data_IF_949992575804
#
_entry.id   IF_949992575804
#
_cell.length_a   1.000
_cell.length_b   1.000
_cell.length_c   1.000
_cell.angle_alpha   90.00
_cell.angle_beta   90.00
_cell.angle_gamma   90.00
#
_symmetry.space_group_name_H-M   'P 1'
#
loop_
_entity.id
_entity.type
_entity.pdbx_description
1 polymer ?
#
# COMPACT_ATOMS: atom_id res chain seq x y z
N UNK A 1 25.18 27.78 11.69
CA UNK A 1 24.09 27.28 10.87
C UNK A 1 22.54 27.32 11.49
N UNK A 2 21.85 28.41 12.38
CA UNK A 2 20.43 27.49 13.01
C UNK A 2 18.90 28.33 12.23
N UNK A 3 18.77 27.04 12.02
CA UNK A 3 17.03 27.82 11.15
C UNK A 3 16.64 25.95 11.54
N UNK A 4 15.58 25.99 12.65
CA UNK A 4 14.29 26.48 12.98
C UNK A 4 13.22 25.97 12.26
N UNK A 5 12.88 24.43 13.12
CA UNK A 5 11.28 23.92 13.56
C UNK A 5 10.63 24.48 14.61
N UNK A 6 9.07 25.45 14.26
CA UNK A 6 8.85 26.34 14.76
C UNK A 6 7.89 25.87 15.84
N UNK A 7 8.06 26.57 16.87
CA UNK A 7 6.95 26.32 18.15
C UNK A 7 5.37 26.42 18.33
N UNK A 8 4.70 25.63 18.98
CA UNK A 8 3.42 25.91 19.49
C UNK A 8 1.71 26.87 18.82
N UNK A 9 0.91 26.32 18.95
CA UNK A 9 -0.43 26.73 19.35
C UNK A 9 -1.13 27.69 18.17
N UNK A 10 -2.24 27.01 18.04
CA UNK A 10 -3.78 27.77 18.65
C UNK A 10 -4.92 26.62 18.23
N UNK A 11 -5.90 26.77 19.40
CA UNK A 11 -7.01 26.16 19.14
C UNK A 11 -8.42 27.23 18.34
N UNK A 12 -8.77 26.62 17.13
CA UNK A 12 -9.76 26.78 16.69
C UNK A 12 -10.97 26.18 16.41
N UNK A 13 -12.17 26.27 17.08
CA UNK A 13 -13.78 26.21 17.37
C UNK A 13 -14.19 24.64 16.78
N UNK A 14 -14.87 24.01 17.26
CA UNK A 14 -16.40 23.05 16.98
C UNK A 14 -17.05 23.96 16.06
N UNK A 15 -17.58 22.86 15.55
CA UNK A 15 -19.03 23.23 14.67
C UNK A 15 -19.58 21.74 14.43
N UNK A 16 -20.50 21.54 15.40
CA UNK A 16 -21.57 20.41 15.11
C UNK A 16 -22.40 20.51 13.67
N UNK A 17 -22.62 19.55 13.67
CA UNK A 17 -24.32 19.22 13.13
C UNK A 17 -23.96 18.52 11.53
N UNK A 18 -24.93 17.67 11.15
CA UNK A 18 -26.00 16.63 11.63
C UNK A 18 -25.51 15.39 11.56
N UNK A 19 -26.21 14.14 12.13
CA UNK A 19 -26.71 12.96 12.02
C UNK A 19 -27.24 12.90 10.61
N UNK A 20 -27.26 12.34 9.58
CA UNK A 20 -27.96 11.63 8.27
C UNK A 20 -27.75 10.13 8.57
N UNK A 21 -28.42 9.19 8.56
CA UNK A 21 -28.02 8.03 8.17
C UNK A 21 -29.02 7.65 7.20
N UNK A 22 -29.02 6.43 6.76
CA UNK A 22 -27.45 5.72 6.09
C UNK A 22 -27.39 5.83 4.40
N UNK A 23 -26.45 6.86 3.87
CA UNK A 23 -26.17 6.74 2.38
C UNK A 23 -26.08 5.24 1.81
N UNK A 24 -26.96 4.26 1.04
CA UNK A 24 -27.04 2.67 0.79
C UNK A 24 -25.58 3.35 0.01
N UNK A 25 -24.49 2.45 0.61
CA UNK A 25 -23.80 2.01 -0.51
C UNK A 25 -23.82 1.32 -1.96
N UNK A 26 -23.50 1.85 -2.79
CA UNK A 26 -24.04 1.79 -4.05
C UNK A 26 -23.26 0.02 -4.41
N UNK A 27 -23.89 -0.62 -5.14
CA UNK A 27 -23.46 -2.22 -5.24
C UNK A 27 -22.21 -1.53 -6.14
N UNK A 28 -20.90 -2.61 -5.47
CA UNK A 28 -19.91 -2.19 -6.24
C UNK A 28 -20.24 -3.06 -7.30
N UNK A 29 -20.09 -2.41 -8.99
CA UNK A 29 -20.52 -3.11 -9.99
C UNK A 29 -19.04 -4.17 -10.22
N UNK A 30 -19.30 -5.69 -10.92
CA UNK A 30 -18.06 -6.01 -11.18
C UNK A 30 -16.83 -5.55 -12.18
N UNK A 31 -17.32 -4.43 -12.69
CA UNK A 31 -16.72 -3.39 -13.72
C UNK A 31 -15.10 -3.08 -12.66
N UNK A 32 -14.81 -3.28 -11.38
CA UNK A 32 -13.75 -2.51 -10.92
C UNK A 32 -13.19 -3.77 -9.73
N UNK A 33 -13.08 -5.05 -10.26
CA UNK A 33 -12.86 -6.21 -9.43
C UNK A 33 -11.00 -6.53 -10.02
N UNK A 34 -10.11 -6.78 -9.76
CA UNK A 34 -9.01 -6.70 -10.21
C UNK A 34 -8.85 -8.49 -9.94
N UNK A 35 -8.70 -9.34 -10.68
CA UNK A 35 -8.11 -10.44 -9.55
C UNK A 35 -6.62 -11.05 -10.33
N UNK A 36 -5.77 -11.01 -9.57
CA UNK A 36 -4.37 -11.36 -9.57
C UNK A 36 -3.97 -13.06 -9.10
N UNK A 37 -3.48 -13.73 -10.12
CA UNK A 37 -2.76 -15.13 -9.91
C UNK A 37 -1.47 -15.27 -10.02
N UNK A 38 -1.06 -16.00 -9.11
CA UNK A 38 0.12 -15.62 -8.70
C UNK A 38 0.67 -17.26 -8.61
N UNK A 39 1.58 -17.83 -9.71
CA UNK A 39 2.41 -19.22 -10.24
C UNK A 39 3.63 -18.79 -9.29
N UNK A 40 4.26 -20.46 -8.96
CA UNK A 40 5.72 -20.63 -8.56
C UNK A 40 6.17 -20.92 -10.24
N UNK A 41 7.44 -20.41 -10.53
CA UNK A 41 7.74 -20.98 -11.64
C UNK A 41 9.16 -21.02 -11.82
N UNK A 42 9.41 -22.45 -11.94
CA UNK A 42 10.64 -23.21 -11.48
C UNK A 42 11.67 -22.54 -12.92
N UNK A 43 12.96 -22.62 -12.06
CA UNK A 43 14.17 -21.98 -12.70
C UNK A 43 14.48 -22.46 -14.19
N UNK A 44 13.92 -24.12 -14.45
CA UNK A 44 13.93 -24.46 -15.81
C UNK A 44 13.13 -24.02 -17.03
N UNK A 45 11.94 -23.34 -16.33
CA UNK A 45 10.94 -23.28 -17.25
C UNK A 45 10.71 -21.57 -17.75
N UNK A 46 11.91 -20.75 -16.63
CA UNK A 46 11.45 -19.10 -17.46
C UNK A 46 11.64 -18.82 -18.58
N UNK A 47 12.75 -19.05 -19.12
CA UNK A 47 13.25 -18.46 -20.23
C UNK A 47 12.36 -18.64 -21.47
N UNK A 48 11.61 -20.06 -21.57
CA UNK A 48 10.67 -20.46 -21.79
C UNK A 48 9.58 -19.84 -22.14
N UNK A 49 8.78 -19.50 -20.95
CA UNK A 49 7.99 -18.91 -20.38
C UNK A 49 8.13 -17.44 -20.85
N UNK A 50 8.95 -16.56 -20.81
CA UNK A 50 9.26 -15.22 -21.42
C UNK A 50 9.33 -15.31 -22.59
N UNK A 51 9.52 -16.24 -23.70
CA UNK A 51 9.55 -16.46 -25.16
C UNK A 51 8.61 -16.35 -25.40
N UNK A 52 7.55 -17.64 -24.89
CA UNK A 52 6.11 -17.54 -25.10
C UNK A 52 5.02 -16.15 -24.99
N UNK A 53 5.60 -15.79 -23.73
CA UNK A 53 4.84 -14.44 -23.09
C UNK A 53 5.80 -13.11 -24.40
N UNK A 54 6.40 -13.03 -24.80
CA UNK A 54 6.95 -11.95 -25.71
C UNK A 54 6.45 -12.13 -27.25
N UNK A 55 5.74 -13.24 -27.54
CA UNK A 55 5.69 -13.95 -28.76
C UNK A 55 4.07 -13.45 -28.69
N UNK A 56 2.99 -13.38 -27.50
CA UNK A 56 2.03 -12.63 -27.82
C UNK A 56 1.53 -11.20 -27.04
N UNK A 57 3.00 -10.17 -26.98
CA UNK A 57 2.91 -8.81 -26.91
C UNK A 57 3.31 -8.42 -25.99
N UNK A 58 4.20 -6.96 -26.23
CA UNK A 58 4.89 -6.49 -26.18
C UNK A 58 4.69 -6.29 -23.81
N UNK A 59 5.67 -6.63 -23.75
CA UNK A 59 5.98 -6.41 -22.24
C UNK A 59 7.24 -5.45 -21.75
N UNK A 60 6.93 -4.44 -20.88
CA UNK A 60 8.00 -3.73 -20.62
C UNK A 60 9.07 -4.41 -19.05
N UNK A 61 10.04 -4.58 -19.27
CA UNK A 61 10.66 -4.63 -17.85
C UNK A 61 10.84 -3.78 -17.04
N UNK A 62 10.27 -3.24 -15.90
CA UNK A 62 10.87 -2.32 -14.22
C UNK A 62 11.07 -3.04 -13.43
N UNK A 63 11.82 -1.96 -12.44
CA UNK A 63 12.31 -2.54 -11.36
C UNK A 63 11.70 -1.95 -10.15
N UNK A 64 11.46 -3.40 -9.48
CA UNK A 64 10.94 -2.97 -8.16
C UNK A 64 11.48 -2.93 -6.87
N UNK A 65 11.26 -2.25 -5.99
CA UNK A 65 12.53 -2.05 -4.97
C UNK A 65 10.90 -1.89 -3.93
N UNK A 66 11.05 -2.94 -2.58
CA UNK A 66 9.89 -2.95 -2.08
C UNK A 66 10.66 -2.62 -0.64
N UNK A 67 10.05 -1.79 0.69
CA UNK A 67 10.23 -1.92 2.12
C UNK A 67 9.25 -1.64 2.72
N UNK A 68 8.81 -2.66 3.67
CA UNK A 68 7.74 -2.78 4.40
C UNK A 68 8.57 -1.97 6.04
N UNK A 69 6.78 -1.71 7.03
CA UNK A 69 6.81 -0.55 8.29
C UNK A 69 6.03 -1.40 8.64
N UNK A 70 6.65 -1.47 9.84
CA UNK A 70 5.74 -1.89 11.06
C UNK A 70 6.53 -1.26 12.46
N UNK A 71 5.87 -1.70 13.93
CA UNK A 71 6.34 -1.19 15.29
C UNK A 71 7.43 -2.14 15.39
N UNK A 72 8.11 -2.06 16.30
CA UNK A 72 8.98 -3.15 16.95
C UNK A 72 8.14 -4.31 17.92
N UNK A 73 7.63 -4.16 18.26
CA UNK A 73 5.93 -5.16 18.76
C UNK A 73 5.79 -5.91 17.90
N UNK A 74 5.38 -5.59 16.18
CA UNK A 74 4.20 -6.22 15.26
C UNK A 74 3.03 -5.52 14.79
N UNK A 75 2.27 -4.42 15.82
CA UNK A 75 1.24 -3.94 16.01
C UNK A 75 0.81 -4.24 14.28
N UNK A 76 1.18 -3.90 13.27
CA UNK A 76 0.67 -4.21 12.08
C UNK A 76 0.40 -5.38 11.64
N UNK A 77 1.44 -6.63 11.54
CA UNK A 77 1.05 -7.63 11.08
C UNK A 77 0.00 -8.29 11.98
N UNK A 78 0.23 -8.03 13.61
CA UNK A 78 -1.00 -8.36 14.45
C UNK A 78 -2.58 -8.29 13.88
N UNK A 79 -2.21 -7.04 13.11
CA UNK A 79 -3.74 -6.56 13.26
C UNK A 79 -4.38 -7.20 11.54
N UNK A 80 -3.22 -7.51 10.98
CA UNK A 80 -3.55 -8.55 9.67
C UNK A 80 -3.22 -7.10 8.40
N UNK A 81 -2.61 -6.35 8.92
CA UNK A 81 -1.99 -5.21 7.78
C UNK A 81 -0.40 -5.06 7.51
N UNK A 82 -0.42 -5.04 6.17
CA UNK A 82 0.82 -4.70 6.17
C UNK A 82 1.31 -3.23 5.16
N UNK A 83 1.96 -2.37 5.81
CA UNK A 83 2.47 -1.38 5.18
C UNK A 83 3.67 -1.15 4.48
N UNK A 84 3.71 -0.59 3.33
CA UNK A 84 4.68 -0.72 1.93
C UNK A 84 4.97 0.51 1.76
N UNK A 85 6.38 1.09 0.96
CA UNK A 85 6.93 2.40 0.05
C UNK A 85 7.58 0.94 -0.94
N UNK A 86 7.04 1.37 -1.79
CA UNK A 86 7.78 0.77 -3.28
C UNK A 86 8.37 1.79 -4.16
N UNK A 87 9.52 1.30 -4.72
CA UNK A 87 9.82 2.25 -5.44
C UNK A 87 9.68 1.40 -7.20
N UNK A 88 8.97 1.84 -8.31
CA UNK A 88 8.59 1.43 -9.28
C UNK A 88 9.25 2.52 -10.40
N UNK A 89 10.72 2.08 -10.88
CA UNK A 89 11.33 2.50 -11.60
C UNK A 89 11.73 4.27 -11.18
N UNK A 90 10.88 4.76 -11.32
CA UNK A 90 11.11 6.34 -11.28
C UNK A 90 9.58 6.89 -10.12
N UNK A 91 9.05 5.85 -9.94
CA UNK A 91 7.64 6.43 -8.82
C UNK A 91 8.05 5.85 -7.64
N UNK A 92 7.44 6.37 -6.89
CA UNK A 92 7.23 6.07 -5.27
C UNK A 92 5.88 5.87 -5.05
N UNK A 93 5.42 4.59 -4.53
CA UNK A 93 3.92 4.02 -4.41
C UNK A 93 4.16 3.71 -2.63
N UNK A 94 2.99 4.19 -2.42
CA UNK A 94 2.63 3.84 -0.78
C UNK A 94 1.59 2.96 -0.99
N UNK A 95 1.60 1.53 -0.54
CA UNK A 95 0.65 0.66 -0.12
C UNK A 95 0.16 0.03 1.04
N UNK A 96 -0.90 0.37 1.42
CA UNK A 96 -1.73 -0.24 2.94
C UNK A 96 -2.70 -1.89 2.33
N UNK A 97 -2.00 -2.96 2.68
CA UNK A 97 -2.97 -3.94 2.87
C UNK A 97 -3.70 -4.20 4.27
N UNK A 98 -5.04 -5.06 4.26
CA UNK A 98 -5.62 -5.65 5.15
C UNK A 98 -5.77 -7.12 4.94
N UNK A 99 -5.78 -7.93 5.09
CA UNK A 99 -6.11 -9.44 4.95
C UNK A 99 -7.69 -9.18 5.41
N UNK A 100 -8.66 -9.77 4.58
CA UNK A 100 -9.87 -10.45 4.55
C UNK A 100 -9.83 -11.60 5.30
N UNK A 101 -11.64 -11.91 5.46
CA UNK A 101 -11.58 -13.43 5.50
C UNK A 101 -11.37 -14.43 4.43
N UNK A 102 -11.50 -13.90 3.14
CA UNK A 102 -11.28 -14.82 2.03
C UNK A 102 -10.14 -15.09 1.46
N UNK A 103 -9.79 -16.28 0.81
CA UNK A 103 -8.87 -16.75 0.53
C UNK A 103 -8.06 -15.66 -0.68
N UNK A 104 -9.13 -15.43 -1.71
CA UNK A 104 -8.49 -14.43 -2.92
C UNK A 104 -8.62 -13.61 -2.77
N UNK A 105 -9.86 -12.76 -1.75
CA UNK A 105 -9.88 -11.33 -1.95
C UNK A 105 -8.80 -11.06 -0.44
N UNK A 106 -8.16 -9.39 -0.55
CA UNK A 106 -7.77 -8.42 0.10
C UNK A 106 -7.88 -7.61 0.04
N UNK A 107 -8.04 -6.42 0.81
CA UNK A 107 -7.70 -5.16 0.74
C UNK A 107 -6.55 -4.53 0.07
N UNK A 108 -6.32 -3.78 -0.59
CA UNK A 108 -5.05 -2.46 -0.87
C UNK A 108 -5.38 -1.30 -1.31
N UNK A 109 -4.85 -0.57 -0.86
CA UNK A 109 -5.08 0.34 -1.53
C UNK A 109 -3.49 1.29 -1.97
N UNK A 110 -3.37 1.37 -2.74
CA UNK A 110 -2.02 2.08 -3.17
C UNK A 110 -2.03 4.03 -3.42
N UNK A 111 -1.22 4.69 -3.16
CA UNK A 111 -1.28 5.91 -3.57
C UNK A 111 -0.02 6.18 -4.09
N UNK A 112 0.63 7.21 -5.16
CA UNK A 112 1.72 7.76 -5.84
C UNK A 112 2.43 8.93 -4.75
N UNK A 113 3.60 8.93 -4.46
CA UNK A 113 3.84 9.40 -3.23
C UNK A 113 5.12 10.35 -4.11
N UNK A 114 5.98 11.74 -3.62
CA UNK A 114 6.74 12.32 -4.24
C UNK A 114 8.19 11.77 -3.88
N UNK A 115 8.00 11.27 -2.69
CA UNK A 115 9.58 10.39 -2.00
C UNK A 115 9.18 9.33 -1.49
N UNK A 116 10.18 8.59 -0.94
CA UNK A 116 9.73 7.32 0.09
C UNK A 116 9.59 7.56 1.30
N UNK A 117 9.15 8.71 1.97
CA UNK A 117 8.53 9.11 3.09
C UNK A 117 7.01 8.76 3.28
N UNK A 118 6.66 7.59 4.39
CA UNK A 118 5.33 7.13 5.01
C UNK A 118 4.80 8.34 5.02
N UNK A 119 3.28 8.78 5.42
CA UNK A 119 2.42 9.12 5.40
C UNK A 119 1.29 8.28 5.33
N UNK A 120 0.90 8.61 6.40
CA UNK A 120 -0.55 7.98 7.47
C UNK A 120 -2.24 8.56 6.50
N UNK A 121 -1.71 9.92 6.39
CA UNK A 121 -3.22 10.19 6.14
C UNK A 121 -3.45 9.87 4.69
N UNK A 122 -2.42 9.47 3.72
CA UNK A 122 -2.57 8.97 2.21
C UNK A 122 -3.71 7.90 2.30
N UNK A 123 -3.78 6.85 3.26
CA UNK A 123 -4.68 6.19 3.84
C UNK A 123 -6.11 6.43 4.13
N UNK A 124 -6.63 7.69 4.67
CA UNK A 124 -7.29 7.68 5.72
C UNK A 124 -8.32 7.74 5.46
N UNK A 125 -8.37 7.90 4.15
CA UNK A 125 -10.14 7.54 3.27
C UNK A 125 -10.15 6.07 3.17
N UNK A 126 -9.41 5.23 3.92
CA UNK A 126 -9.67 3.83 3.43
C UNK A 126 -10.19 3.24 5.03
N UNK A 127 -10.78 1.86 4.91
CA UNK A 127 -11.60 1.22 5.89
C UNK A 127 -10.28 0.37 6.95
N UNK A 128 -9.12 0.61 6.58
CA UNK A 128 -8.15 0.28 7.52
C UNK A 128 -7.34 1.43 7.34
N UNK A 129 -7.27 1.68 8.83
CA UNK A 129 -6.68 3.58 8.96
C UNK A 129 -5.36 2.80 9.60
N UNK A 130 -4.17 3.65 9.56
CA UNK A 130 -3.01 3.66 10.06
C UNK A 130 -3.02 5.03 10.55
N UNK A 131 -3.26 4.85 12.05
CA UNK A 131 -2.39 6.17 13.26
C UNK A 131 -1.47 5.31 13.86
N UNK A 132 -0.61 6.06 13.92
CA UNK A 132 1.15 5.99 14.25
C UNK A 132 1.72 7.42 14.83
N UNK A 133 1.85 7.12 16.15
CA UNK A 133 3.06 7.71 16.81
C UNK A 133 4.69 7.23 16.79
N UNK A 134 5.06 6.13 16.40
CA UNK A 134 5.98 5.47 16.40
C UNK A 134 6.59 4.42 15.32
N UNK A 135 6.83 4.88 14.11
CA UNK A 135 6.60 3.39 12.95
C UNK A 135 8.85 3.61 13.30
N UNK A 136 9.26 2.43 13.24
CA UNK A 136 10.32 2.44 12.57
C UNK A 136 10.66 1.45 11.88
N UNK A 137 11.55 1.94 10.68
CA UNK A 137 11.67 1.00 9.50
C UNK A 137 12.34 -0.01 10.04
N UNK A 138 11.91 -1.21 9.31
CA UNK A 138 12.25 -2.89 9.82
C UNK A 138 11.75 -3.07 8.45
N UNK A 139 13.51 -3.48 7.58
CA UNK A 139 13.47 -3.18 6.27
C UNK A 139 13.45 -5.30 6.30
N UNK A 140 12.36 -5.87 5.39
CA UNK A 140 12.19 -7.29 5.36
C UNK A 140 11.69 -7.54 4.05
N UNK A 141 12.33 -7.96 3.30
CA UNK A 141 11.96 -8.98 2.21
C UNK A 141 12.10 -8.14 0.69
N UNK A 142 13.26 -8.38 0.11
CA UNK A 142 14.00 -8.26 -1.09
C UNK A 142 13.10 -9.48 -1.76
N UNK A 143 11.69 -9.03 -2.56
CA UNK A 143 11.35 -9.58 -3.90
C UNK A 143 12.54 -9.28 -5.22
N UNK A 144 13.24 -9.36 -5.47
CA UNK A 144 14.19 -9.17 -6.85
C UNK A 144 12.88 -10.18 -7.68
N UNK A 145 12.18 -9.19 -8.64
CA UNK A 145 11.77 -9.87 -9.75
C UNK A 145 12.64 -10.01 -11.15
#
# INVERSE_FOLDING_TARGET
MPSRWPPTARRIRKNLWPPTAPESTPPLTAADVEIELKFLVPAAFRAALVAELGARGTSRRISLVDAYFDTPDRRLARAGLAWRIRREGGRWVQGLKASSNGALARFEHEVIRPDARLDPQAHAATAPRVRTRRIRRRCWIWKRS
#
